data_IF_307087623280
#
_entry.id   IF_307087623280
#
_cell.length_a   1.000
_cell.length_b   1.000
_cell.length_c   1.000
_cell.angle_alpha   90.00
_cell.angle_beta   90.00
_cell.angle_gamma   90.00
#
_symmetry.space_group_name_H-M   'P 1'
#
loop_
_entity.id
_entity.type
_entity.pdbx_description
1 polymer ?
#
# COMPACT_ATOMS: atom_id res chain seq x y z
N UNK A 1 3.29 13.61 -11.22
CA UNK A 1 2.21 12.98 -10.84
C UNK A 1 2.39 11.45 -10.15
N UNK A 2 1.44 11.13 -9.30
CA UNK A 2 1.03 10.34 -8.21
C UNK A 2 -0.50 9.72 -8.54
N UNK A 3 -0.14 8.46 -9.00
CA UNK A 3 -1.07 7.92 -9.08
C UNK A 3 -1.29 6.60 -7.78
N UNK A 4 -2.65 7.31 -7.22
CA UNK A 4 -2.72 6.32 -5.96
C UNK A 4 -2.85 7.07 -4.84
N UNK A 5 -4.03 7.64 -3.96
CA UNK A 5 -4.22 8.56 -2.82
C UNK A 5 -4.24 7.88 -1.63
N UNK A 6 -3.56 6.15 -1.34
CA UNK A 6 -3.48 5.85 -0.19
C UNK A 6 -2.10 6.41 0.58
N UNK A 7 -1.84 5.51 1.78
CA UNK A 7 -1.04 6.36 2.50
C UNK A 7 0.30 6.70 2.14
N UNK A 8 0.92 5.69 1.10
CA UNK A 8 2.06 5.94 0.43
C UNK A 8 2.05 7.16 -0.53
N UNK A 9 1.25 7.39 -0.91
CA UNK A 9 0.87 8.28 -2.13
C UNK A 9 0.56 9.94 -1.39
N UNK A 10 0.08 9.57 -0.34
CA UNK A 10 0.40 11.15 0.54
C UNK A 10 1.39 11.23 1.49
N UNK A 11 2.14 10.40 1.66
CA UNK A 11 3.44 10.95 2.68
C UNK A 11 4.63 10.91 1.44
N UNK A 12 4.53 10.51 0.07
CA UNK A 12 5.16 11.14 -1.12
C UNK A 12 5.13 12.53 -1.73
N UNK A 13 3.36 12.73 -1.99
CA UNK A 13 2.47 14.08 -1.96
C UNK A 13 3.09 15.06 -0.81
N UNK A 14 3.11 14.66 0.20
CA UNK A 14 3.74 15.94 1.18
C UNK A 14 5.14 16.02 0.75
N UNK A 15 6.28 15.23 1.01
CA UNK A 15 7.50 15.10 0.58
C UNK A 15 7.57 16.09 -0.60
N UNK A 16 7.31 15.57 -1.73
CA UNK A 16 7.31 16.22 -2.87
C UNK A 16 7.03 17.52 -2.82
N UNK A 17 6.11 18.29 -2.30
CA UNK A 17 5.84 19.34 -2.54
C UNK A 17 6.52 20.18 -1.18
N UNK A 18 6.51 19.74 -0.52
CA UNK A 18 7.42 20.49 0.58
C UNK A 18 8.93 20.79 -0.35
N UNK A 19 9.67 19.99 -1.04
CA UNK A 19 10.66 20.44 -1.98
C UNK A 19 10.42 21.32 -3.33
N UNK A 20 9.08 22.12 -2.93
CA UNK A 20 8.74 22.85 -4.14
C UNK A 20 8.56 21.99 -5.56
N UNK A 21 8.09 20.83 -5.43
CA UNK A 21 7.56 19.96 -6.47
C UNK A 21 6.28 20.58 -6.65
N UNK A 22 5.45 20.77 -8.10
CA UNK A 22 3.75 20.28 -8.53
C UNK A 22 3.31 19.32 -8.48
N UNK A 23 2.84 18.98 -7.18
CA UNK A 23 1.98 17.66 -7.14
C UNK A 23 0.49 17.51 -7.56
N UNK A 24 0.30 16.44 -8.54
CA UNK A 24 -0.92 16.21 -8.99
C UNK A 24 -0.56 14.70 -8.72
N UNK A 25 -2.05 14.34 -7.17
CA UNK A 25 -2.51 12.71 -7.21
C UNK A 25 -3.93 12.41 -7.76
N UNK A 26 -3.95 11.49 -8.55
CA UNK A 26 -4.83 10.73 -9.27
C UNK A 26 -5.41 9.27 -8.00
N UNK A 27 -6.51 9.47 -7.90
CA UNK A 27 -6.90 8.83 -7.15
C UNK A 27 -8.47 7.91 -7.56
N UNK A 28 -8.61 6.45 -7.58
CA UNK A 28 -9.63 6.12 -8.34
C UNK A 28 -10.76 6.09 -7.18
N UNK A 29 -10.88 6.33 -6.07
CA UNK A 29 -11.58 6.00 -4.95
C UNK A 29 -12.00 7.75 -5.04
N UNK A 30 -13.42 8.05 -4.09
CA UNK A 30 -14.24 8.87 -4.05
C UNK A 30 -13.02 10.25 -2.86
N UNK A 31 -12.25 9.30 -2.47
CA UNK A 31 -11.58 10.32 -1.25
C UNK A 31 -10.05 9.59 -1.07
N UNK A 32 -9.05 10.11 -0.76
CA UNK A 32 -7.81 9.68 -0.09
C UNK A 32 -7.98 8.64 0.98
N UNK A 33 -7.09 8.25 1.33
CA UNK A 33 -6.51 7.38 2.79
C UNK A 33 -7.81 6.35 2.80
N UNK A 34 -7.82 5.97 1.37
CA UNK A 34 -9.26 3.95 1.57
C UNK A 34 -9.25 3.26 2.48
N UNK A 35 -10.17 3.05 3.37
CA UNK A 35 -10.32 2.65 4.93
C UNK A 35 -10.05 2.99 6.10
N UNK A 36 -9.50 4.71 5.63
CA UNK A 36 -9.22 5.22 6.92
C UNK A 36 -10.84 6.46 7.30
N UNK A 37 -11.18 7.12 8.59
CA UNK A 37 -11.80 8.18 8.93
C UNK A 37 -12.10 9.26 7.55
N UNK A 38 -13.65 9.14 6.85
CA UNK A 38 -13.32 9.81 5.74
C UNK A 38 -13.35 11.47 6.33
N UNK A 39 -13.79 11.87 7.64
CA UNK A 39 -13.83 13.51 8.06
C UNK A 39 -11.80 13.73 8.07
N UNK A 40 -11.35 12.78 8.49
CA UNK A 40 -9.89 13.07 8.66
C UNK A 40 -9.46 13.05 7.54
N UNK A 41 -9.44 11.76 6.51
CA UNK A 41 -9.35 12.28 4.94
C UNK A 41 -9.65 13.22 4.34
N UNK A 42 -10.73 13.69 4.42
CA UNK A 42 -10.88 15.10 3.93
C UNK A 42 -10.38 16.52 4.41
N UNK A 43 -10.04 16.34 5.51
CA UNK A 43 -8.99 17.18 6.33
C UNK A 43 -8.06 17.83 5.79
N UNK A 44 -7.53 15.91 5.75
CA UNK A 44 -6.00 16.03 5.43
C UNK A 44 -5.95 16.86 3.58
N UNK A 45 -6.85 16.33 3.55
CA UNK A 45 -6.95 16.28 1.42
C UNK A 45 -7.06 18.14 1.54
N UNK A 46 -8.00 18.70 2.28
CA UNK A 46 -8.08 20.01 2.12
C UNK A 46 -6.76 21.21 2.57
N UNK A 47 -6.25 20.61 3.72
CA UNK A 47 -4.74 21.01 4.43
C UNK A 47 -3.55 21.02 2.79
N UNK A 48 -3.58 19.61 2.17
CA UNK A 48 -2.75 19.60 0.89
C UNK A 48 -2.94 20.19 -0.06
N UNK A 49 -4.59 20.63 -0.34
CA UNK A 49 -4.88 21.40 -1.70
C UNK A 49 -4.30 22.84 -1.14
N UNK A 50 -4.68 23.66 0.00
CA UNK A 50 -3.83 24.76 0.49
C UNK A 50 -2.30 24.91 0.12
N UNK A 51 -1.74 23.58 0.07
CA UNK A 51 0.20 23.66 -0.22
C UNK A 51 -0.03 23.91 -1.61
N UNK A 52 -0.81 23.35 -2.28
CA UNK A 52 -0.72 23.58 -3.94
C UNK A 52 -0.71 22.29 -4.53
N UNK A 53 -0.77 21.39 -3.77
CA UNK A 53 -0.76 19.71 -4.16
C UNK A 53 -2.83 19.78 -4.97
N UNK A 54 -2.89 18.99 -6.22
CA UNK A 54 -3.68 19.25 -6.77
C UNK A 54 -4.39 17.32 -6.34
N UNK A 55 -5.60 17.02 -6.67
CA UNK A 55 -5.96 16.13 -6.78
C UNK A 55 -7.27 15.50 -7.63
N UNK A 56 -7.55 14.85 -8.23
CA UNK A 56 -8.35 14.30 -9.35
C UNK A 56 -8.67 12.79 -8.45
N UNK A 57 -10.18 12.82 -8.00
CA UNK A 57 -10.68 12.16 -7.36
C UNK A 57 -11.60 11.41 -8.09
N UNK A 58 -12.17 9.92 -7.93
CA UNK A 58 -13.18 9.27 -8.56
C UNK A 58 -12.21 9.14 -10.07
N UNK A 59 -11.16 9.32 -10.38
CA UNK A 59 -10.33 9.30 -11.49
C UNK A 59 -9.18 7.72 -11.90
N UNK A 60 -10.33 7.52 -12.52
CA UNK A 60 -9.31 6.02 -13.05
C UNK A 60 -8.58 5.93 -14.29
N UNK A 61 -7.08 6.05 -14.15
CA UNK A 61 -5.98 5.95 -14.73
C UNK A 61 -6.64 4.98 -15.54
N UNK A 62 -6.12 4.67 -16.84
CA UNK A 62 -6.42 3.69 -18.64
C UNK A 62 -5.12 3.67 -18.72
N UNK A 63 -4.27 4.21 -18.81
CA UNK A 63 -3.15 4.46 -19.61
C UNK A 63 -2.15 4.97 -19.42
N UNK A 64 -1.01 4.84 -19.37
CA UNK A 64 0.56 5.41 -19.31
C UNK A 64 1.57 5.29 -20.57
N UNK A 65 1.78 6.55 -21.01
CA UNK A 65 2.69 6.57 -21.91
C UNK A 65 3.87 7.71 -21.50
N UNK A 66 5.01 7.65 -22.89
CA UNK A 66 6.35 8.26 -22.60
C UNK A 66 5.98 9.24 -23.74
N UNK A 67 6.39 10.50 -23.76
CA UNK A 67 6.86 11.74 -24.85
C UNK A 67 7.76 12.57 -24.20
N UNK A 68 8.66 13.23 -25.15
CA UNK A 68 9.34 13.94 -24.66
C UNK A 68 9.18 15.40 -23.69
N UNK A 69 7.93 15.65 -23.63
CA UNK A 69 7.24 16.16 -22.35
C UNK A 69 7.65 15.33 -21.14
N UNK A 70 7.48 14.03 -21.01
CA UNK A 70 7.40 13.39 -20.06
C UNK A 70 6.11 12.32 -19.98
N UNK A 71 5.83 12.06 -18.98
CA UNK A 71 5.32 10.53 -18.59
C UNK A 71 3.78 11.51 -18.93
N UNK A 72 3.13 10.75 -19.63
CA UNK A 72 1.36 11.30 -20.01
C UNK A 72 0.70 9.93 -19.18
N UNK A 73 -0.28 10.74 -18.19
CA UNK A 73 -1.64 9.61 -17.37
C UNK A 73 -2.93 10.12 -18.23
N UNK A 74 -3.28 8.77 -18.83
CA UNK A 74 -4.58 8.92 -19.36
C UNK A 74 -5.58 8.41 -18.42
N UNK A 75 -6.34 8.79 -18.07
CA UNK A 75 -7.41 9.26 -17.42
C UNK A 75 -8.77 8.68 -17.80
N UNK A 76 -9.94 8.53 -16.73
CA UNK A 76 -11.77 8.76 -17.33
C UNK A 76 -12.37 8.71 -15.57
N UNK A 77 -12.89 9.21 -15.89
CA UNK A 77 -13.99 10.23 -14.71
C UNK A 77 -15.51 10.43 -15.14
N UNK A 78 -16.26 11.15 -14.04
CA UNK A 78 -17.23 11.62 -14.52
C UNK A 78 -17.42 12.66 -15.92
N UNK A 79 -16.72 13.55 -15.97
CA UNK A 79 -16.35 14.35 -16.32
C UNK A 79 -16.17 14.09 -18.16
N UNK A 80 -15.50 12.61 -18.33
CA UNK A 80 -15.09 12.41 -19.36
C UNK A 80 -13.56 12.11 -19.57
N UNK A 81 -12.93 11.82 -20.54
CA UNK A 81 -11.53 11.42 -20.69
C UNK A 81 -10.72 12.50 -20.46
N UNK A 82 -9.02 12.00 -19.73
CA UNK A 82 -8.28 13.21 -19.94
C UNK A 82 -7.01 12.83 -19.64
N UNK A 83 -5.62 13.74 -19.77
CA UNK A 83 -4.99 13.23 -19.36
C UNK A 83 -3.98 14.21 -18.74
N UNK A 84 -2.94 14.26 -17.50
CA UNK A 84 -2.11 14.64 -16.70
C UNK A 84 -0.74 14.34 -17.76
N UNK A 85 0.01 15.57 -18.07
CA UNK A 85 1.70 15.24 -18.14
C UNK A 85 2.20 15.81 -17.48
N UNK A 86 3.37 14.80 -16.69
CA UNK A 86 4.63 15.34 -15.49
C UNK A 86 5.66 14.49 -15.75
N UNK A 87 6.80 15.85 -15.70
CA UNK A 87 8.06 15.18 -15.87
C UNK A 87 8.75 13.84 -14.80
N UNK A 88 7.82 13.49 -13.97
CA UNK A 88 8.00 12.26 -13.17
C UNK A 88 6.37 11.57 -12.76
N UNK A 89 6.73 10.32 -12.88
CA UNK A 89 5.34 9.29 -12.25
C UNK A 89 5.83 8.51 -11.45
N UNK A 90 4.81 8.77 -10.41
CA UNK A 90 4.86 8.00 -9.03
C UNK A 90 3.74 6.66 -8.83
N UNK A 91 3.66 5.41 -9.29
CA UNK A 91 2.71 4.25 -9.05
C UNK A 91 2.64 4.25 -7.83
N UNK A 92 1.41 4.51 -7.18
CA UNK A 92 1.12 4.13 -5.59
C UNK A 92 -0.02 2.91 -5.18
N UNK A 93 -0.28 2.05 -6.13
CA UNK A 93 -1.31 1.40 -6.49
C UNK A 93 -2.10 0.66 -5.18
N UNK A 94 -0.70 0.68 -4.30
CA UNK A 94 -0.63 -0.87 -3.44
C UNK A 94 0.25 -1.31 -3.53
N UNK A 95 0.23 -2.53 -2.67
CA UNK A 95 1.37 -4.09 -2.32
C UNK A 95 1.32 -4.69 -2.22
N UNK A 96 2.05 -5.82 -3.14
CA UNK A 96 1.59 -7.15 -2.97
C UNK A 96 2.73 -8.10 -2.41
N UNK A 97 2.51 -9.06 -1.88
CA UNK A 97 3.58 -10.02 -1.17
C UNK A 97 4.40 -10.63 -2.34
N UNK A 98 6.08 -10.50 -1.85
CA UNK A 98 6.85 -10.92 -2.93
C UNK A 98 6.90 -12.30 -2.28
N UNK A 99 6.99 -13.54 -2.85
CA UNK A 99 6.67 -15.04 -2.97
C UNK A 99 7.68 -15.50 -3.75
N UNK A 100 8.51 -15.14 -4.80
CA UNK A 100 9.18 -15.71 -5.68
C UNK A 100 10.61 -14.99 -6.21
N UNK A 101 11.19 -15.76 -6.67
CA UNK A 101 12.62 -15.28 -6.82
C UNK A 101 13.89 -15.81 -5.21
N UNK A 102 13.17 -16.36 -4.45
CA UNK A 102 14.06 -16.66 -3.56
C UNK A 102 13.94 -18.16 -3.40
N UNK A 103 13.14 -19.13 -3.54
CA UNK A 103 13.23 -20.50 -3.72
C UNK A 103 11.78 -20.59 -2.55
N UNK A 104 10.88 -19.73 -1.97
CA UNK A 104 9.69 -20.30 -1.36
C UNK A 104 8.72 -20.80 -2.76
N UNK A 105 9.18 -20.65 -3.71
CA UNK A 105 8.17 -21.13 -4.84
C UNK A 105 8.35 -22.43 -5.01
N UNK A 106 9.65 -23.37 -4.13
CA UNK A 106 9.47 -24.51 -4.05
C UNK A 106 8.81 -25.34 -3.25
N UNK A 107 8.00 -24.59 -1.71
CA UNK A 107 7.83 -24.75 -1.08
C UNK A 107 6.10 -24.95 -1.43
N UNK A 108 5.82 -26.30 -1.02
CA UNK A 108 4.16 -25.98 -1.38
C UNK A 108 3.31 -25.39 -0.08
N UNK A 109 3.55 -24.26 0.04
CA UNK A 109 2.87 -23.60 1.11
C UNK A 109 1.45 -22.85 0.12
N UNK A 110 0.28 -23.12 1.81
CA UNK A 110 -0.95 -22.29 1.19
C UNK A 110 -1.09 -21.04 1.58
N UNK A 111 -1.65 -20.56 -0.26
CA UNK A 111 -2.14 -18.75 -0.14
C UNK A 111 -3.18 -18.40 0.02
N UNK A 112 -3.43 -17.38 0.42
CA UNK A 112 -4.47 -16.69 -0.03
C UNK A 112 -4.92 -16.23 -1.31
N UNK A 113 -6.04 -15.50 -1.74
CA UNK A 113 -6.26 -15.47 -2.73
C UNK A 113 -5.49 -14.03 -3.34
N UNK A 114 -4.89 -13.36 -2.40
CA UNK A 114 -4.01 -12.30 -3.13
C UNK A 114 -2.63 -13.06 -3.06
N UNK A 115 -2.21 -13.85 -3.18
CA UNK A 115 -0.75 -14.26 -3.15
C UNK A 115 0.09 -14.68 -1.71
N UNK A 116 -0.68 -13.89 -0.67
CA UNK A 116 0.16 -14.00 1.09
C UNK A 116 -0.37 -15.43 1.42
N UNK A 117 0.83 -15.92 2.10
CA UNK A 117 1.23 -17.17 2.43
C UNK A 117 0.11 -17.18 4.22
N UNK A 118 -0.70 -18.46 3.97
CA UNK A 118 -1.46 -18.75 5.13
C UNK A 118 -0.80 -19.18 6.22
N UNK A 119 -0.70 -18.05 7.83
CA UNK A 119 -0.19 -18.89 9.03
C UNK A 119 -1.75 -18.82 9.86
N UNK A 120 -1.10 -19.35 10.80
CA UNK A 120 -2.05 -19.52 11.95
C UNK A 120 -1.63 -18.89 13.27
N UNK A 121 -2.50 -18.75 13.91
CA UNK A 121 -2.18 -17.36 15.08
C UNK A 121 -0.43 -17.31 16.10
N UNK A 122 0.14 -18.83 15.69
CA UNK A 122 1.74 -19.07 15.79
C UNK A 122 2.54 -18.80 15.02
N UNK A 123 2.22 -17.64 14.10
CA UNK A 123 2.96 -17.95 12.50
C UNK A 123 3.22 -18.90 11.87
N UNK A 124 2.87 -20.24 12.13
CA UNK A 124 3.01 -21.19 11.43
C UNK A 124 2.74 -21.02 10.32
N UNK A 125 3.03 -21.97 9.06
CA UNK A 125 2.78 -22.50 7.59
C UNK A 125 2.03 -23.30 8.07
N UNK A 126 1.27 -23.98 6.96
CA UNK A 126 0.87 -25.34 6.44
C UNK A 126 2.17 -26.04 6.64
N UNK A 127 3.29 -25.91 6.29
CA UNK A 127 4.60 -27.12 6.25
C UNK A 127 4.98 -27.03 7.43
N UNK A 128 5.68 -27.91 8.35
CA UNK A 128 5.72 -27.95 9.69
C UNK A 128 7.28 -27.55 9.67
N UNK A 129 7.72 -27.15 10.88
CA UNK A 129 8.92 -26.12 11.31
C UNK A 129 9.23 -24.58 10.00
N UNK A 130 8.20 -24.30 9.13
CA UNK A 130 8.44 -22.84 8.62
C UNK A 130 7.18 -21.81 9.00
N UNK A 131 7.80 -21.16 9.50
CA UNK A 131 7.08 -19.44 10.11
C UNK A 131 7.41 -18.67 8.69
N UNK A 132 6.43 -17.99 9.18
CA UNK A 132 6.38 -16.67 8.10
C UNK A 132 5.65 -14.75 8.90
N UNK A 133 5.97 -14.37 8.58
CA UNK A 133 5.65 -12.91 9.37
C UNK A 133 5.84 -11.38 8.42
N UNK A 134 5.47 -10.68 8.35
CA UNK A 134 5.58 -9.12 7.81
C UNK A 134 4.51 -9.43 6.91
N UNK A 135 4.88 -8.57 5.70
CA UNK A 135 4.10 -8.11 4.68
C UNK A 135 3.46 -9.34 3.64
N UNK A 136 4.23 -10.47 4.16
CA UNK A 136 3.93 -11.78 3.56
C UNK A 136 2.85 -12.37 4.03
N UNK A 137 2.72 -12.18 5.55
CA UNK A 137 1.46 -12.85 5.75
C UNK A 137 0.19 -11.98 5.30
N UNK A 138 0.18 -10.89 4.91
CA UNK A 138 -1.01 -9.88 4.92
C UNK A 138 -1.65 -9.44 5.10
N UNK A 139 -1.57 -9.63 6.77
CA UNK A 139 -2.74 -9.14 7.35
C UNK A 139 -2.18 -7.96 7.75
N UNK A 140 -0.92 -7.10 8.09
CA UNK A 140 -0.89 -6.06 8.35
C UNK A 140 0.84 -5.53 7.55
N UNK A 141 0.36 -4.75 7.09
CA UNK A 141 1.80 -3.92 6.34
C UNK A 141 2.71 -3.12 6.97
N UNK A 142 2.51 -3.24 8.13
CA UNK A 142 3.30 -2.63 9.23
C UNK A 142 4.79 -2.99 9.56
N UNK A 143 5.67 -2.48 10.05
CA UNK A 143 6.66 -2.70 10.65
C UNK A 143 6.55 -3.04 11.89
N UNK A 144 5.51 -2.29 13.02
CA UNK A 144 5.65 -2.65 14.80
C UNK A 144 4.92 -3.89 14.89
N UNK A 145 3.99 -4.42 13.45
CA UNK A 145 3.11 -5.62 13.04
C UNK A 145 4.12 -6.47 13.33
N UNK A 146 4.87 -6.46 12.11
CA UNK A 146 5.59 -7.66 11.59
C UNK A 146 6.90 -8.06 12.75
N UNK A 147 7.23 -7.17 13.60
CA UNK A 147 8.30 -7.39 14.76
C UNK A 147 7.73 -8.42 15.49
N UNK A 148 5.80 -8.02 15.86
CA UNK A 148 5.16 -8.73 16.58
C UNK A 148 5.16 -10.40 16.29
N UNK A 149 4.89 -10.24 14.71
CA UNK A 149 4.88 -11.69 14.58
C UNK A 149 5.73 -12.38 14.70
N UNK A 150 7.42 -11.79 14.09
CA UNK A 150 8.27 -12.51 14.28
C UNK A 150 8.55 -12.82 15.90
N UNK A 151 8.62 -12.00 17.01
CA UNK A 151 8.13 -12.53 18.14
C UNK A 151 7.66 -13.85 18.56
N UNK A 152 6.30 -13.76 18.29
CA UNK A 152 5.33 -14.83 18.44
C UNK A 152 6.05 -16.21 17.82
N UNK A 153 6.48 -16.01 16.58
CA UNK A 153 7.42 -17.26 15.79
C UNK A 153 8.38 -17.71 16.66
N UNK A 154 9.17 -17.14 17.12
CA UNK A 154 10.23 -17.71 17.84
C UNK A 154 9.74 -17.84 19.11
N UNK A 155 8.83 -17.38 19.87
CA UNK A 155 8.07 -18.13 20.85
C UNK A 155 7.86 -19.35 20.83
N UNK A 156 7.18 -19.45 19.26
CA UNK A 156 6.45 -20.84 19.37
C UNK A 156 7.24 -21.91 18.75
N UNK A 157 8.45 -21.26 18.18
CA UNK A 157 9.83 -22.54 17.73
C UNK A 157 10.23 -23.17 19.03
N UNK A 158 10.55 -21.81 20.18
CA UNK A 158 11.11 -22.10 21.35
C UNK A 158 10.26 -23.13 22.48
N UNK A 159 8.57 -23.29 21.82
CA UNK A 159 7.80 -24.29 22.71
C UNK A 159 7.23 -23.41 23.93
N UNK A 160 7.15 -22.00 23.83
CA UNK A 160 6.73 -21.39 24.95
C UNK A 160 5.19 -20.38 24.32
N UNK A 161 4.11 -20.42 25.10
CA UNK A 161 2.92 -19.70 24.83
C UNK A 161 3.17 -18.85 24.66
N UNK A 162 2.23 -18.41 23.37
CA UNK A 162 2.01 -16.98 22.68
C UNK A 162 1.56 -17.26 21.42
N UNK A 163 0.70 -16.21 21.21
CA UNK A 163 -0.34 -16.08 20.05
C UNK A 163 -0.39 -14.90 19.64
N UNK A 164 -0.34 -14.62 18.21
CA UNK A 164 -0.71 -13.53 17.36
C UNK A 164 -2.24 -12.96 17.39
N UNK A 165 -2.18 -11.45 18.14
CA UNK A 165 -3.68 -10.68 17.87
C UNK A 165 -3.62 -9.76 16.78
N UNK A 166 -4.22 -9.26 16.15
CA UNK A 166 -4.84 -8.10 15.31
C UNK A 166 -5.31 -7.70 15.98
N UNK A 167 -6.54 -7.38 16.88
CA UNK A 167 -6.96 -6.65 17.15
C UNK A 167 -6.91 -5.21 17.78
N UNK A 168 -5.58 -4.88 18.20
CA UNK A 168 -5.26 -3.73 18.47
C UNK A 168 -4.26 -3.37 18.03
N UNK A 169 -3.80 -3.13 16.38
CA UNK A 169 -2.50 -2.93 16.30
C UNK A 169 -3.14 -1.06 15.22
N UNK A 170 -2.17 -0.28 16.36
CA UNK A 170 -2.13 1.19 15.53
C UNK A 170 -2.05 1.46 13.86
N UNK A 171 -2.64 2.24 13.35
CA UNK A 171 -2.42 2.41 11.88
C UNK A 171 -2.21 4.13 11.92
N UNK A 172 -1.58 4.31 11.01
CA UNK A 172 -1.25 6.19 11.61
C UNK A 172 -0.96 6.37 9.51
#
# INVERSE_FOLDING_TARGET
AIVGGGVIGMEFASFFNSLGVQVTVIEMMDEILGGMDKELSALLRAEYAKRGIKFLLSTKVVALSQTEEGAVVSYENEEGKGSVIAEKLLMSVGRRPVTKGFGLENLNLDKTGRGAIKVNKKMQTSLSGVYVCGDLTGFSLLAHTAVREAEVAVHSILGKEDAMSYRAIPGV
#
